data_IF_582969993548
#
_entry.id   IF_582969993548
#
_cell.length_a   1.000
_cell.length_b   1.000
_cell.length_c   1.000
_cell.angle_alpha   90.00
_cell.angle_beta   90.00
_cell.angle_gamma   90.00
#
_symmetry.space_group_name_H-M   'P 1'
#
loop_
_entity.id
_entity.type
_entity.pdbx_description
1 polymer ?
#
# COMPACT_ATOMS: atom_id res chain seq x y z
N UNK A 1 -21.03 -10.47 -15.36
CA UNK A 1 -19.34 -10.70 -16.17
C UNK A 1 -19.51 -11.36 -17.09
N UNK A 2 -18.79 -11.00 -18.00
CA UNK A 2 -18.07 -12.09 -19.21
C UNK A 2 -17.92 -13.37 -18.70
N UNK A 3 -18.32 -14.25 -19.46
CA UNK A 3 -17.53 -15.66 -19.38
C UNK A 3 -16.21 -16.10 -20.30
N UNK A 4 -15.48 -16.69 -20.24
CA UNK A 4 -14.70 -17.28 -20.94
C UNK A 4 -14.44 -18.53 -20.00
N UNK A 5 -14.47 -19.55 -21.46
CA UNK A 5 -13.70 -21.04 -21.51
C UNK A 5 -12.30 -21.61 -22.30
N UNK A 6 -11.60 -21.79 -21.33
CA UNK A 6 -10.29 -22.35 -21.72
C UNK A 6 -9.59 -21.54 -23.09
N UNK A 7 -9.49 -19.95 -22.47
CA UNK A 7 -8.36 -19.03 -23.54
C UNK A 7 -7.57 -19.32 -23.74
N UNK A 8 -6.95 -19.31 -24.87
CA UNK A 8 -5.42 -19.52 -25.50
C UNK A 8 -4.73 -18.31 -24.82
N UNK A 9 -3.21 -19.37 -24.60
CA UNK A 9 -2.42 -18.77 -23.60
C UNK A 9 -2.16 -16.92 -24.45
N UNK A 10 -2.45 -16.56 -25.77
CA UNK A 10 -1.95 -15.85 -26.80
C UNK A 10 -3.14 -14.30 -26.33
N UNK A 11 -4.31 -14.95 -25.83
CA UNK A 11 -5.14 -13.64 -25.37
C UNK A 11 -4.99 -13.43 -23.76
N UNK A 12 -4.53 -13.90 -22.79
CA UNK A 12 -3.85 -14.05 -21.97
C UNK A 12 -3.89 -12.02 -21.50
N UNK A 13 -3.10 -11.47 -22.36
CA UNK A 13 -2.42 -9.96 -22.10
C UNK A 13 -3.88 -9.12 -22.42
N UNK A 14 -4.76 -9.32 -23.14
CA UNK A 14 -5.95 -8.62 -23.64
C UNK A 14 -7.01 -9.09 -22.33
N UNK A 15 -7.19 -10.04 -22.11
CA UNK A 15 -8.41 -10.57 -21.39
C UNK A 15 -7.95 -9.94 -19.66
N UNK A 16 -6.39 -10.11 -19.18
CA UNK A 16 -6.24 -9.82 -18.04
C UNK A 16 -6.02 -7.99 -17.84
N UNK A 17 -6.49 -7.94 -19.44
CA UNK A 17 -6.31 -5.95 -19.02
C UNK A 17 -7.14 -5.29 -18.32
N UNK A 18 -6.70 -4.66 -17.59
CA UNK A 18 -6.92 -3.61 -16.12
C UNK A 18 -7.68 -2.36 -17.41
N UNK A 19 -9.13 -1.52 -16.70
CA UNK A 19 -9.62 -0.03 -17.04
C UNK A 19 -7.78 0.62 -17.22
N UNK A 20 -7.84 1.37 -18.13
CA UNK A 20 -7.13 2.53 -18.14
C UNK A 20 -7.29 3.60 -18.03
N UNK A 21 -6.68 4.90 -17.50
CA UNK A 21 -6.84 5.98 -17.61
C UNK A 21 -5.89 6.61 -18.79
N UNK A 22 -6.59 7.91 -19.57
CA UNK A 22 -5.67 8.73 -20.10
C UNK A 22 -5.03 9.73 -19.55
N UNK A 23 -3.53 8.98 -19.43
CA UNK A 23 -2.56 9.77 -18.27
C UNK A 23 -2.78 11.33 -19.04
N UNK A 24 -2.37 11.13 -20.47
CA UNK A 24 -2.04 12.06 -21.20
C UNK A 24 -3.15 13.52 -21.03
N UNK A 25 -4.16 13.49 -20.41
CA UNK A 25 -5.52 14.34 -20.15
C UNK A 25 -5.18 14.70 -18.74
N UNK A 26 -4.40 13.88 -17.83
CA UNK A 26 -4.46 14.07 -16.65
C UNK A 26 -3.73 14.67 -15.91
N UNK A 27 -2.49 14.44 -16.08
CA UNK A 27 -0.99 14.73 -15.75
C UNK A 27 -0.21 16.22 -16.13
N UNK A 28 -1.09 17.04 -16.81
CA UNK A 28 -1.14 18.53 -16.64
C UNK A 28 -1.68 19.06 -15.90
N UNK A 29 -3.08 18.39 -15.83
CA UNK A 29 -3.99 19.13 -14.78
C UNK A 29 -3.78 19.10 -13.39
N UNK A 30 -2.85 17.96 -12.77
CA UNK A 30 -2.12 17.52 -11.81
C UNK A 30 -0.72 18.39 -11.37
N UNK A 31 -0.16 18.51 -12.42
CA UNK A 31 1.25 19.43 -12.40
C UNK A 31 1.07 20.71 -12.01
N UNK A 32 -0.11 21.78 -12.64
CA UNK A 32 -0.85 22.86 -12.33
C UNK A 32 -1.02 23.06 -11.04
N UNK A 33 -1.55 22.02 -10.23
CA UNK A 33 -1.93 22.20 -9.06
C UNK A 33 -0.64 21.70 -7.94
N UNK A 34 0.15 21.13 -8.33
CA UNK A 34 1.21 20.67 -7.98
C UNK A 34 2.39 22.05 -7.98
N UNK A 35 2.35 22.61 -8.83
CA UNK A 35 3.40 23.59 -8.67
C UNK A 35 2.22 25.26 -8.33
N UNK A 36 1.37 25.29 -8.25
CA UNK A 36 0.64 26.44 -7.34
C UNK A 36 0.52 25.90 -6.23
N UNK A 37 0.48 24.72 -5.50
CA UNK A 37 0.97 24.44 -3.78
C UNK A 37 1.52 24.77 -3.57
N UNK A 38 3.52 24.39 -4.31
CA UNK A 38 4.37 25.16 -4.41
C UNK A 38 4.68 26.13 -3.95
N UNK A 39 4.04 26.76 -5.06
CA UNK A 39 4.28 28.34 -5.03
C UNK A 39 3.27 29.56 -4.06
N UNK A 40 2.34 29.59 -3.29
CA UNK A 40 0.99 29.52 -2.90
C UNK A 40 0.37 29.32 -1.68
N UNK A 41 1.60 28.35 -1.51
CA UNK A 41 1.03 27.18 0.16
C UNK A 41 -0.43 27.28 0.42
N UNK A 42 -0.44 27.37 1.71
CA UNK A 42 -1.74 27.45 2.29
C UNK A 42 -2.87 28.21 1.47
N UNK A 43 -2.65 29.24 1.20
CA UNK A 43 -3.80 29.54 0.25
C UNK A 43 -4.01 29.37 -1.33
N UNK A 44 -3.56 28.59 -1.45
CA UNK A 44 -3.83 27.28 -2.46
C UNK A 44 -4.92 25.95 -2.09
N UNK A 45 -4.31 26.05 -0.64
CA UNK A 45 -4.83 24.81 -0.33
C UNK A 45 -6.16 25.45 0.35
N UNK A 46 -6.71 26.51 1.09
CA UNK A 46 -8.08 26.99 1.27
C UNK A 46 -8.76 26.94 -0.05
N UNK A 47 -8.24 27.51 -1.50
CA UNK A 47 -9.14 27.51 -2.90
C UNK A 47 -9.47 26.27 -3.22
N UNK A 48 -8.41 25.31 -3.42
CA UNK A 48 -8.30 24.35 -3.93
C UNK A 48 -9.73 23.09 -2.98
N UNK A 49 -9.21 23.53 -1.76
CA UNK A 49 -10.71 22.68 -0.78
C UNK A 49 -11.95 23.12 -1.36
N UNK A 50 -12.18 24.68 -1.57
CA UNK A 50 -13.56 24.83 -1.81
C UNK A 50 -14.03 24.68 -3.25
N UNK A 51 -13.14 24.74 -4.23
CA UNK A 51 -13.18 24.43 -5.80
C UNK A 51 -13.90 23.07 -5.83
N UNK A 52 -13.23 21.76 -5.17
CA UNK A 52 -12.88 20.73 -5.52
C UNK A 52 -13.97 19.70 -4.58
N UNK A 53 -13.88 20.02 -3.00
CA UNK A 53 -14.71 19.59 -2.01
C UNK A 53 -15.76 20.13 -1.85
N UNK A 54 -15.81 21.27 -2.55
CA UNK A 54 -17.18 22.36 -2.12
C UNK A 54 -17.49 23.21 -0.73
N UNK A 55 -16.31 23.07 -0.27
CA UNK A 55 -16.32 22.99 1.18
C UNK A 55 -15.29 24.76 1.66
N UNK A 56 -15.95 25.68 2.02
CA UNK A 56 -14.79 27.08 3.25
C UNK A 56 -14.65 26.08 4.13
N UNK A 57 -13.52 25.85 4.37
CA UNK A 57 -12.84 25.51 5.46
C UNK A 57 -11.91 26.62 6.62
N UNK A 58 -12.49 26.70 8.05
CA UNK A 58 -11.81 27.79 9.02
C UNK A 58 -10.42 27.61 9.09
N UNK A 59 -10.11 26.05 9.20
CA UNK A 59 -8.58 26.30 9.73
C UNK A 59 -8.49 24.64 9.37
N UNK A 60 -7.09 24.61 8.34
CA UNK A 60 -6.85 23.13 7.52
C UNK A 60 -6.31 22.36 9.16
N UNK A 61 -5.91 22.50 10.02
CA UNK A 61 -5.30 21.85 11.08
C UNK A 61 -6.06 21.89 12.35
N UNK A 62 -6.29 20.29 12.72
CA UNK A 62 -7.40 19.94 13.59
C UNK A 62 -6.42 20.51 14.96
N UNK A 63 -6.99 20.66 16.15
CA UNK A 63 -6.79 20.93 17.35
C UNK A 63 -6.93 19.81 18.46
N UNK A 64 -6.33 19.81 19.67
CA UNK A 64 -6.30 18.62 20.56
C UNK A 64 -8.07 18.88 20.97
N UNK A 65 -9.11 19.74 20.79
CA UNK A 65 -10.45 19.63 21.16
C UNK A 65 -10.76 18.45 20.28
N UNK A 66 -10.87 18.56 18.72
CA UNK A 66 -11.35 17.54 17.90
C UNK A 66 -11.25 16.17 17.97
N UNK A 67 -9.89 15.80 18.67
CA UNK A 67 -9.61 14.80 18.92
C UNK A 67 -10.56 13.60 20.56
N UNK A 68 -10.60 15.28 21.12
CA UNK A 68 -11.58 15.16 22.71
C UNK A 68 -13.41 15.01 22.35
N UNK A 69 -13.50 15.38 21.24
CA UNK A 69 -14.75 15.52 20.28
C UNK A 69 -15.22 14.26 19.73
N UNK A 70 -14.26 13.78 19.27
CA UNK A 70 -14.12 12.65 18.04
C UNK A 70 -14.25 11.26 18.98
N UNK A 71 -13.34 11.40 20.29
CA UNK A 71 -14.06 10.27 21.10
C UNK A 71 -15.42 10.21 21.77
N UNK A 72 -15.67 11.50 21.96
CA UNK A 72 -17.07 11.32 22.24
C UNK A 72 -18.40 10.65 21.47
N UNK A 73 -18.22 11.43 20.13
CA UNK A 73 -18.88 10.89 19.07
C UNK A 73 -19.01 9.74 18.47
N UNK A 74 -17.53 8.82 18.39
CA UNK A 74 -17.63 7.06 18.12
C UNK A 74 -18.48 6.26 18.90
N UNK A 75 -19.45 5.95 18.65
CA UNK A 75 -20.04 4.93 18.78
C UNK A 75 -19.44 3.67 19.76
N UNK A 76 -19.41 3.35 21.29
CA UNK A 76 -19.08 2.45 21.92
C UNK A 76 -18.66 0.88 21.05
N UNK A 77 -19.68 0.54 20.65
CA UNK A 77 -19.56 -0.81 19.65
C UNK A 77 -18.77 -0.66 18.83
N UNK A 78 -18.48 0.32 18.26
CA UNK A 78 -17.47 0.81 16.78
C UNK A 78 -15.88 1.16 17.46
N UNK A 79 -16.04 1.69 18.49
CA UNK A 79 -14.76 1.70 19.50
C UNK A 79 -13.90 0.66 20.34
N UNK A 80 -14.66 -1.20 20.25
CA UNK A 80 -14.54 -1.69 20.53
C UNK A 80 -13.54 -2.22 19.62
N UNK A 81 -14.50 -2.27 18.49
CA UNK A 81 -13.90 -2.94 17.20
C UNK A 81 -12.61 -2.49 16.70
N UNK A 82 -12.34 -1.37 16.64
CA UNK A 82 -11.44 -0.12 16.33
C UNK A 82 -9.77 -1.04 17.13
N UNK A 83 -10.20 -0.79 18.11
CA UNK A 83 -9.58 -1.34 19.48
C UNK A 83 -9.27 -2.72 19.18
N UNK A 84 -10.27 -3.58 19.14
CA UNK A 84 -9.78 -5.05 18.61
C UNK A 84 -8.90 -5.47 17.43
N UNK A 85 -8.96 -4.70 16.44
CA UNK A 85 -8.39 -4.32 14.74
C UNK A 85 -6.94 -3.82 15.07
N UNK A 86 -7.08 -3.31 15.81
CA UNK A 86 -5.34 -2.25 16.21
C UNK A 86 -4.82 -3.62 16.88
N UNK A 87 -5.25 -4.16 17.92
CA UNK A 87 -4.10 -5.26 18.06
C UNK A 87 -3.89 -6.21 17.51
N UNK A 88 -5.03 -6.87 16.58
CA UNK A 88 -4.38 -8.01 15.58
C UNK A 88 -3.38 -7.31 14.92
N UNK A 89 -3.55 -5.92 14.27
CA UNK A 89 -2.63 -5.36 13.52
C UNK A 89 -1.28 -5.01 13.86
N UNK A 90 -1.34 -4.90 14.98
CA UNK A 90 0.04 -4.15 16.18
C UNK A 90 0.57 -5.62 16.35
N UNK A 91 0.30 -6.82 16.48
CA UNK A 91 0.62 -8.25 16.68
C UNK A 91 1.57 -8.58 15.28
N UNK A 92 0.74 -8.42 14.60
CA UNK A 92 1.22 -9.07 13.27
C UNK A 92 2.29 -8.02 12.69
N UNK A 93 2.45 -6.89 12.37
CA UNK A 93 3.68 -5.87 12.09
C UNK A 93 4.41 -5.58 13.39
N UNK A 94 5.18 -5.74 14.66
CA UNK A 94 5.24 -6.17 15.26
C UNK A 94 6.46 -7.14 15.26
N UNK A 95 5.84 -8.29 14.44
CA UNK A 95 6.55 -9.55 14.16
C UNK A 95 7.44 -9.54 12.83
N UNK A 96 6.99 -8.38 12.37
CA UNK A 96 8.40 -8.25 11.28
C UNK A 96 9.44 -7.34 11.54
N UNK A 97 9.58 -7.06 13.27
CA UNK A 97 10.64 -6.14 13.20
C UNK A 97 12.26 -6.98 13.48
N UNK A 98 13.10 -7.45 12.81
CA UNK A 98 14.09 -7.76 13.05
C UNK A 98 15.15 -7.50 13.60
N UNK A 99 15.88 -8.07 14.58
CA UNK A 99 17.20 -7.66 15.38
C UNK A 99 18.68 -7.55 14.30
N UNK A 100 19.10 -6.85 14.65
CA UNK A 100 20.36 -6.34 13.95
C UNK A 100 20.88 -7.67 14.37
N UNK A 101 21.77 -8.14 12.98
CA UNK A 101 22.90 -9.30 13.32
C UNK A 101 23.96 -8.78 12.38
N UNK A 102 24.79 -8.77 13.08
CA UNK A 102 26.67 -8.03 12.93
C UNK A 102 26.97 -9.50 11.77
N UNK A 103 27.63 -9.13 10.94
CA UNK A 103 28.07 -11.00 10.37
C UNK A 103 29.91 -10.33 10.04
N UNK A 104 30.43 -11.16 10.46
CA UNK A 104 31.89 -11.45 10.34
C UNK A 104 32.09 -11.88 8.29
N UNK A 105 32.33 -10.88 7.99
CA UNK A 105 32.58 -11.59 6.72
C UNK A 105 34.49 -11.88 6.40
N UNK A 106 34.84 -11.74 7.23
CA UNK A 106 36.73 -12.01 7.22
C UNK A 106 37.11 -11.78 8.59
N UNK A 107 37.67 -12.59 8.84
CA UNK A 107 38.89 -12.24 10.59
C UNK A 107 39.22 -10.98 10.73
N UNK A 108 38.08 -10.26 11.48
CA UNK A 108 38.52 -8.60 11.86
C UNK A 108 37.76 -7.96 10.95
N UNK A 109 36.59 -8.33 10.08
CA UNK A 109 35.90 -7.75 9.41
C UNK A 109 34.20 -7.67 9.51
N UNK A 110 33.64 -6.67 9.93
CA UNK A 110 32.09 -6.86 10.37
C UNK A 110 31.49 -6.18 10.06
N UNK A 111 30.72 -6.49 9.11
CA UNK A 111 29.35 -5.96 8.36
C UNK A 111 27.51 -6.09 8.62
N UNK A 112 27.10 -5.40 9.25
CA UNK A 112 25.66 -5.64 9.12
C UNK A 112 24.74 -3.66 9.04
N UNK A 113 23.46 -4.23 9.15
CA UNK A 113 22.38 -3.42 8.71
C UNK A 113 21.40 -3.14 9.36
N UNK A 114 21.40 -1.65 9.64
CA UNK A 114 20.14 -1.65 10.85
C UNK A 114 19.21 -0.51 9.92
N UNK A 115 17.56 -1.17 10.38
CA UNK A 115 16.78 -0.42 9.90
C UNK A 115 16.87 0.74 11.16
N UNK A 116 16.02 1.69 10.11
CA UNK A 116 15.61 3.31 10.85
C UNK A 116 14.99 3.71 10.31
N UNK A 117 13.74 4.35 11.54
CA UNK A 117 12.65 4.79 10.91
C UNK A 117 12.59 6.17 9.83
N UNK A 118 12.03 6.38 8.97
CA UNK A 118 11.68 7.31 8.11
C UNK A 118 11.41 8.28 9.20
N UNK A 119 12.03 9.47 9.11
CA UNK A 119 11.75 10.13 10.62
C UNK A 119 10.47 11.13 10.27
N UNK A 120 9.86 11.36 8.60
CA UNK A 120 9.01 12.19 8.18
C UNK A 120 8.00 11.36 7.29
N UNK A 121 6.54 11.13 7.98
CA UNK A 121 6.10 10.73 6.34
C UNK A 121 4.48 11.10 6.68
N UNK A 122 3.73 11.37 5.26
CA UNK A 122 2.74 11.38 5.12
C UNK A 122 1.92 10.30 4.90
N UNK A 123 0.79 10.37 5.73
CA UNK A 123 -0.38 9.53 5.69
C UNK A 123 -1.70 10.01 4.47
N UNK A 124 -1.90 9.68 3.68
CA UNK A 124 -3.35 10.29 2.83
C UNK A 124 -3.99 9.49 3.05
N UNK A 125 -5.36 9.93 3.71
CA UNK A 125 -6.71 9.31 3.51
C UNK A 125 -8.12 9.75 2.83
N UNK A 126 -7.83 8.93 1.67
CA UNK A 126 -9.11 9.59 0.63
C UNK A 126 -10.20 9.52 1.40
N UNK A 127 -10.97 10.52 0.94
CA UNK A 127 -12.78 10.84 0.92
C UNK A 127 -13.55 10.40 0.28
N UNK A 128 -14.46 10.74 -0.01
CA UNK A 128 -15.69 9.93 -0.65
C UNK A 128 -17.00 9.12 0.24
N UNK A 129 -17.16 8.28 0.06
CA UNK A 129 -18.77 8.20 -0.07
C UNK A 129 -18.47 6.95 1.51
N UNK A 130 -17.11 6.45 1.92
CA UNK A 130 -17.38 5.97 2.86
C UNK A 130 -15.81 6.69 3.84
N UNK A 131 -16.12 6.77 5.30
CA UNK A 131 -14.68 6.90 6.01
C UNK A 131 -13.54 5.55 6.36
N UNK A 132 -13.03 5.90 5.54
CA UNK A 132 -11.73 4.69 5.60
C UNK A 132 -11.13 4.84 7.16
N UNK A 133 -11.37 5.18 7.91
CA UNK A 133 -10.73 5.01 9.32
C UNK A 133 -9.66 3.63 9.51
N UNK A 134 -10.29 2.48 8.28
CA UNK A 134 -9.29 0.89 8.84
C UNK A 134 -7.87 1.29 7.94
N UNK A 135 -7.55 2.21 7.45
CA UNK A 135 -6.49 2.75 6.50
C UNK A 135 -5.39 3.45 7.52
N UNK A 136 -6.32 4.20 8.35
CA UNK A 136 -5.39 5.10 9.17
C UNK A 136 -5.02 4.22 10.20
N UNK A 137 -5.50 2.98 10.77
CA UNK A 137 -4.61 1.70 11.13
C UNK A 137 -3.58 1.29 10.53
N UNK A 138 -4.02 0.83 9.87
CA UNK A 138 -3.07 -0.12 8.66
C UNK A 138 -1.61 1.04 8.35
N UNK A 139 -1.36 2.41 8.25
CA UNK A 139 -0.78 2.82 7.94
C UNK A 139 0.31 3.38 9.45
N UNK A 140 -0.94 3.65 10.06
CA UNK A 140 -0.08 4.30 11.51
C UNK A 140 0.52 3.41 12.47
N UNK A 141 -0.37 2.40 12.58
CA UNK A 141 0.39 1.05 13.26
C UNK A 141 2.33 0.94 13.15
N UNK A 142 2.37 0.64 11.71
CA UNK A 142 3.51 0.32 11.30
C UNK A 142 4.25 1.19 10.77
N UNK A 143 3.60 2.26 10.51
CA UNK A 143 4.63 3.74 11.26
C UNK A 143 5.02 4.07 12.73
N UNK A 144 4.16 4.08 13.29
CA UNK A 144 4.94 4.03 14.94
C UNK A 144 5.90 2.66 14.77
N UNK A 145 5.58 1.72 14.98
CA UNK A 145 6.54 0.41 14.96
C UNK A 145 7.85 0.80 14.37
N UNK A 146 7.66 1.10 13.23
CA UNK A 146 8.89 1.64 12.71
C UNK A 146 10.21 3.01 13.52
N UNK A 147 9.13 3.65 14.39
CA UNK A 147 9.78 4.76 14.83
C UNK A 147 9.89 5.89 14.09
N UNK A 148 8.79 6.18 13.16
CA UNK A 148 8.56 7.84 12.53
C UNK A 148 8.37 8.75 13.61
N UNK A 149 9.57 9.74 13.58
CA UNK A 149 9.19 10.59 14.31
C UNK A 149 7.74 11.51 14.07
N UNK A 150 7.60 11.92 13.12
CA UNK A 150 6.39 12.99 12.52
C UNK A 150 5.85 12.03 11.52
N UNK A 151 4.87 11.90 12.06
CA UNK A 151 3.21 11.38 11.09
C UNK A 151 1.98 12.88 10.67
N UNK A 152 2.26 12.65 9.65
CA UNK A 152 1.25 14.05 8.72
C UNK A 152 -0.12 12.87 7.90
N UNK A 153 -1.29 13.45 8.77
CA UNK A 153 -2.17 13.16 8.30
C UNK A 153 -3.38 14.11 7.41
N UNK A 154 -3.28 13.82 6.23
CA UNK A 154 -4.17 14.84 5.09
C UNK A 154 -5.46 13.45 4.90
N UNK A 155 -6.76 14.35 4.72
CA UNK A 155 -8.13 13.96 4.94
C UNK A 155 -8.87 14.50 4.19
N UNK A 156 -9.75 14.97 3.00
CA UNK A 156 -10.49 15.68 2.55
C UNK A 156 -11.85 16.10 3.50
N UNK A 157 -12.53 16.97 3.96
CA UNK A 157 -13.79 17.66 4.76
C UNK A 157 -14.55 16.79 4.38
N UNK A 158 -15.27 16.81 5.20
CA UNK A 158 -17.19 16.19 4.75
C UNK A 158 -18.11 17.44 4.02
N UNK A 159 -18.81 17.65 3.96
CA UNK A 159 -19.95 18.66 3.43
C UNK A 159 -20.34 19.60 4.43
N UNK A 160 -19.90 19.33 5.98
CA UNK A 160 -20.08 20.15 6.77
C UNK A 160 -18.50 20.98 7.50
N UNK A 161 -17.88 20.32 6.78
CA UNK A 161 -16.47 20.89 7.14
C UNK A 161 -15.77 20.14 7.98
N UNK A 162 -16.26 19.21 8.53
CA UNK A 162 -15.54 18.62 9.33
C UNK A 162 -14.96 17.09 8.83
N UNK A 163 -13.94 16.42 9.73
CA UNK A 163 -13.52 15.16 9.36
C UNK A 163 -14.27 14.49 9.76
N UNK A 164 -14.59 13.04 9.81
CA UNK A 164 -15.21 11.47 10.20
C UNK A 164 -14.59 11.54 11.34
N UNK A 165 -15.97 11.51 12.75
CA UNK A 165 -14.78 11.20 14.24
C UNK A 165 -14.38 10.09 14.18
N UNK A 166 -14.78 8.85 13.30
CA UNK A 166 -14.18 7.84 13.78
C UNK A 166 -12.30 7.87 12.90
N UNK A 167 -12.03 8.75 11.96
CA UNK A 167 -11.00 8.68 11.34
C UNK A 167 -9.49 9.65 12.62
N UNK A 168 -10.92 10.87 12.93
CA UNK A 168 -9.66 11.34 13.86
C UNK A 168 -9.79 10.55 15.65
N UNK A 169 -10.63 9.84 15.73
CA UNK A 169 -10.21 8.41 16.76
C UNK A 169 -9.50 7.86 16.42
N UNK A 170 -9.57 6.96 15.10
CA UNK A 170 -8.50 6.09 15.01
C UNK A 170 -6.94 6.77 14.75
N UNK A 171 -6.54 8.04 14.29
CA UNK A 171 -5.33 8.58 14.51
C UNK A 171 -5.26 9.05 15.80
N UNK A 172 -5.67 9.69 16.36
CA UNK A 172 -5.68 9.56 18.48
C UNK A 172 -4.98 8.09 18.73
N UNK A 173 -5.25 7.11 18.31
CA UNK A 173 -5.28 5.86 19.06
C UNK A 173 -4.06 5.22 18.55
N UNK A 174 -3.59 5.59 17.86
CA UNK A 174 -2.30 5.23 17.18
C UNK A 174 -1.38 6.28 16.75
N UNK A 175 -1.52 7.36 17.52
CA UNK A 175 -0.54 8.45 18.45
C UNK A 175 -0.37 9.72 17.18
N UNK A 176 -0.94 9.77 16.23
CA UNK A 176 -1.09 10.74 14.75
C UNK A 176 -1.97 11.93 15.51
N UNK A 177 -1.33 13.08 15.61
CA UNK A 177 -1.39 14.35 16.42
C UNK A 177 -1.21 15.25 14.84
N UNK A 178 -1.12 15.05 14.25
CA UNK A 178 -1.11 16.19 13.57
C UNK A 178 -2.10 15.84 11.80
N UNK A 179 -3.30 16.11 11.95
CA UNK A 179 -4.34 15.84 10.93
C UNK A 179 -4.95 17.40 10.19
N UNK A 180 -4.67 16.85 8.73
CA UNK A 180 -4.94 18.18 8.67
C UNK A 180 -6.40 17.96 7.11
N UNK A 181 -7.14 18.62 7.40
CA UNK A 181 -8.60 18.88 6.33
C UNK A 181 -8.09 19.53 4.89
N UNK A 182 -7.56 18.33 3.93
CA UNK A 182 -7.13 18.44 3.17
C UNK A 182 -6.93 17.37 2.20
N UNK A 183 -7.99 17.40 1.46
CA UNK A 183 -7.94 15.78 -0.16
C UNK A 183 -7.28 16.55 -0.98
N UNK A 184 -7.41 15.14 -2.05
CA UNK A 184 -7.25 15.36 -3.26
C UNK A 184 -5.05 15.49 -3.36
N UNK A 185 -4.76 16.11 -5.19
CA UNK A 185 -3.82 16.47 -5.24
C UNK A 185 -3.05 17.66 -4.38
N UNK A 186 -4.00 18.89 -3.97
CA UNK A 186 -3.42 19.70 -2.98
C UNK A 186 -2.66 18.86 -1.97
N UNK A 187 -3.26 18.18 -1.25
CA UNK A 187 -2.84 17.44 0.44
C UNK A 187 -1.62 16.32 -0.07
N UNK A 188 -1.42 16.01 -1.27
CA UNK A 188 -0.19 15.47 -1.21
C UNK A 188 0.98 16.16 -2.01
N UNK A 189 0.75 17.49 -2.57
CA UNK A 189 1.77 18.43 -3.01
C UNK A 189 1.90 18.96 -1.35
N UNK A 190 0.84 19.45 -0.44
CA UNK A 190 1.01 19.84 0.59
C UNK A 190 2.71 19.31 1.88
N UNK A 191 1.91 17.90 1.64
CA UNK A 191 2.79 17.36 1.96
C UNK A 191 4.12 16.54 1.35
N UNK A 192 3.92 17.04 0.07
CA UNK A 192 5.88 16.97 -0.84
C UNK A 192 6.32 17.79 -0.50
N UNK A 193 6.12 19.45 -1.14
CA UNK A 193 6.75 20.75 -0.47
C UNK A 193 6.66 21.43 0.82
N UNK A 194 6.01 20.95 1.83
CA UNK A 194 5.43 22.08 2.95
C UNK A 194 4.66 22.90 2.55
N UNK A 195 3.87 23.97 4.08
CA UNK A 195 3.53 24.72 3.54
C UNK A 195 3.36 25.66 4.83
N UNK A 196 2.73 26.79 5.00
CA UNK A 196 2.69 27.24 6.81
C UNK A 196 2.01 26.12 7.82
N UNK A 197 1.27 25.95 7.06
CA UNK A 197 0.83 24.93 8.29
C UNK A 197 1.08 23.62 7.76
N UNK A 198 1.31 22.76 6.71
CA UNK A 198 1.33 21.31 6.40
C UNK A 198 3.17 21.51 6.51
N UNK A 199 3.79 20.48 7.33
CA UNK A 199 5.29 19.87 7.30
C UNK A 199 5.40 19.41 6.23
N UNK A 200 6.18 19.47 5.67
CA UNK A 200 7.09 18.52 4.63
C UNK A 200 7.39 17.21 4.76
N UNK A 201 7.12 16.22 4.29
CA UNK A 201 7.66 14.75 4.58
C UNK A 201 8.81 14.46 3.66
N UNK A 202 9.26 13.09 3.97
CA UNK A 202 10.14 12.24 2.93
C UNK A 202 9.69 10.91 2.35
N UNK A 203 8.66 10.52 2.96
CA UNK A 203 7.62 10.14 2.13
C UNK A 203 6.08 9.96 1.91
N UNK A 204 5.03 9.50 1.16
CA UNK A 204 3.78 9.63 1.14
C UNK A 204 3.64 8.22 0.95
N UNK A 205 2.07 7.97 2.13
CA UNK A 205 1.30 6.68 1.98
C UNK A 205 0.39 6.88 1.75
N UNK A 206 -0.82 5.67 0.95
CA UNK A 206 -2.10 5.91 1.33
C UNK A 206 -2.54 5.87 -0.55
N UNK A 207 -3.82 4.94 -0.68
CA UNK A 207 -4.67 5.05 -1.32
C UNK A 207 -5.14 6.30 -1.88
N UNK A 208 -5.65 5.76 -3.62
CA UNK A 208 -6.38 7.26 -3.95
C UNK A 208 -6.75 7.29 -5.20
N UNK A 209 -7.27 8.22 -5.52
CA UNK A 209 -8.06 7.94 -6.94
C UNK A 209 -7.28 8.03 -7.75
N UNK A 210 -7.37 8.43 -9.18
CA UNK A 210 -6.34 8.46 -10.63
C UNK A 210 -5.34 9.77 -10.23
N UNK A 211 -6.02 10.97 -9.97
CA UNK A 211 -5.50 11.98 -9.75
C UNK A 211 -4.61 12.22 -8.40
N UNK A 212 -4.71 11.84 -7.29
CA UNK A 212 -3.71 11.09 -6.53
C UNK A 212 -2.58 10.16 -6.85
N UNK A 213 -3.08 9.55 -7.01
CA UNK A 213 -2.11 8.50 -7.82
C UNK A 213 -1.02 9.08 -8.91
N UNK A 214 -1.61 9.86 -9.78
CA UNK A 214 -0.59 10.67 -10.27
C UNK A 214 0.04 11.72 -9.76
N UNK A 215 -0.41 12.55 -8.79
CA UNK A 215 0.50 13.40 -7.85
C UNK A 215 1.25 12.89 -7.26
N UNK A 216 1.26 11.49 -6.51
CA UNK A 216 2.39 10.66 -5.80
C UNK A 216 3.39 10.61 -6.74
N UNK A 217 3.05 9.70 -8.43
CA UNK A 217 4.14 9.48 -9.54
C UNK A 217 4.95 11.10 -10.04
N UNK A 218 4.26 12.26 -9.68
CA UNK A 218 5.06 13.34 -10.50
C UNK A 218 5.72 13.74 -8.99
N UNK A 219 5.60 13.89 -7.89
CA UNK A 219 6.43 14.11 -6.44
C UNK A 219 7.28 13.23 -6.29
N UNK A 220 7.43 11.88 -7.07
CA UNK A 220 8.45 10.78 -6.73
C UNK A 220 9.73 11.42 -7.75
N UNK A 221 9.41 12.18 -8.43
CA UNK A 221 10.06 13.02 -9.65
C UNK A 221 11.07 14.08 -8.89
N UNK A 222 10.41 14.55 -8.11
CA UNK A 222 10.87 15.29 -7.17
C UNK A 222 11.73 15.34 -5.76
N UNK A 223 11.59 14.13 -5.64
CA UNK A 223 12.35 13.05 -4.48
C UNK A 223 11.93 13.04 -3.41
N UNK A 224 10.46 12.87 -3.06
CA UNK A 224 9.60 12.97 -2.12
C UNK A 224 9.36 11.29 -2.62
N UNK A 225 9.70 10.48 -1.75
CA UNK A 225 9.55 8.81 -2.04
C UNK A 225 7.62 8.79 -1.42
N UNK A 226 7.01 7.41 -1.99
CA UNK A 226 5.88 7.08 -2.32
C UNK A 226 6.04 5.67 -1.64
N UNK A 227 5.02 4.93 -1.39
CA UNK A 227 4.64 3.87 -0.82
C UNK A 227 4.28 3.27 -2.56
N UNK A 228 3.62 2.98 -2.96
CA UNK A 228 3.54 2.31 -4.57
C UNK A 228 2.84 2.59 -5.46
N UNK A 229 2.88 2.35 -6.66
CA UNK A 229 1.81 3.24 -7.52
C UNK A 229 0.80 2.44 -7.21
N UNK A 230 -0.66 2.98 -7.10
CA UNK A 230 -1.89 2.16 -6.95
C UNK A 230 -3.08 2.45 -7.93
N UNK A 231 -3.52 1.81 -8.77
CA UNK A 231 -4.94 1.84 -9.17
C UNK A 231 -6.24 1.17 -8.44
N UNK A 232 -7.51 1.11 -9.31
CA UNK A 232 -8.32 0.88 -8.67
C UNK A 232 -8.25 -0.75 -8.12
N UNK A 233 -9.32 -0.40 -6.84
CA UNK A 233 -9.13 -2.06 -6.09
C UNK A 233 -9.33 -2.81 -7.22
N UNK A 234 -9.21 -3.83 -6.27
CA UNK A 234 -9.32 -5.98 -7.49
C UNK A 234 -9.17 -6.78 -6.77
N UNK A 235 -9.94 -7.29 -6.71
CA UNK A 235 -9.70 -9.15 -6.37
C UNK A 235 -9.66 -9.79 -7.56
N UNK A 236 -8.93 -11.15 -6.84
CA UNK A 236 -9.01 -12.70 -7.85
C UNK A 236 -9.41 -13.19 -7.02
N UNK A 237 -10.74 -14.06 -7.34
CA UNK A 237 -11.17 -15.10 -6.47
C UNK A 237 -11.26 -16.91 -7.46
N UNK A 238 -9.63 -17.83 -7.10
CA UNK A 238 -9.93 -18.57 -7.79
C UNK A 238 -10.69 -20.02 -6.99
N UNK A 239 -11.52 -20.88 -7.65
CA UNK A 239 -12.62 -21.59 -6.97
C UNK A 239 -12.50 -22.93 -7.68
N UNK A 240 -12.53 -24.25 -6.82
CA UNK A 240 -13.14 -25.00 -7.58
C UNK A 240 -14.52 -25.62 -6.54
N UNK A 241 -15.32 -27.28 -7.06
CA UNK A 241 -16.28 -27.13 -6.52
C UNK A 241 -16.63 -27.71 -5.09
N UNK A 242 -15.49 -27.83 -4.14
CA UNK A 242 -15.33 -27.40 -3.11
C UNK A 242 -15.93 -25.87 -2.30
N UNK A 243 -15.60 -24.95 -3.49
CA UNK A 243 -16.05 -23.78 -3.06
C UNK A 243 -17.49 -23.46 -2.76
N UNK A 244 -18.11 -22.57 -1.79
CA UNK A 244 -19.62 -22.02 -1.31
C UNK A 244 -19.58 -21.21 -2.33
N UNK A 245 -21.02 -21.63 -3.17
CA UNK A 245 -20.76 -20.36 -4.60
C UNK A 245 -21.43 -18.75 -3.53
N UNK A 246 -22.34 -18.60 -2.72
CA UNK A 246 -22.86 -17.45 -1.52
C UNK A 246 -21.35 -16.62 -0.96
N UNK A 247 -20.53 -17.50 -1.11
CA UNK A 247 -19.12 -16.97 -0.22
C UNK A 247 -18.42 -16.16 -1.36
N UNK A 248 -18.25 -17.12 -2.37
CA UNK A 248 -17.35 -16.31 -3.60
C UNK A 248 -18.27 -15.15 -3.88
N UNK A 249 -19.60 -15.30 -4.22
CA UNK A 249 -20.46 -13.96 -4.58
C UNK A 249 -19.75 -12.94 -3.79
N UNK A 250 -20.13 -12.87 -2.57
CA UNK A 250 -19.70 -11.83 -1.38
C UNK A 250 -18.18 -11.14 -1.86
N UNK A 251 -17.14 -11.95 -1.66
CA UNK A 251 -16.22 -11.94 -2.10
C UNK A 251 -15.58 -10.87 -3.34
N UNK A 252 -16.32 -11.22 -4.19
CA UNK A 252 -16.48 -10.74 -5.54
C UNK A 252 -17.32 -9.37 -5.06
N UNK A 253 -18.09 -8.85 -5.07
CA UNK A 253 -19.12 -7.97 -4.26
C UNK A 253 -18.29 -7.04 -3.66
N UNK A 254 -17.81 -7.41 -2.17
CA UNK A 254 -17.11 -6.61 -1.47
C UNK A 254 -16.02 -5.56 -1.89
N UNK A 255 -15.21 -6.25 -3.04
CA UNK A 255 -14.28 -5.56 -4.32
C UNK A 255 -15.31 -4.96 -5.01
N UNK A 256 -15.82 -5.10 -5.63
CA UNK A 256 -16.70 -4.51 -6.45
C UNK A 256 -17.54 -3.20 -6.41
N UNK A 257 -17.77 -3.34 -5.05
CA UNK A 257 -18.76 -2.05 -4.22
C UNK A 257 -17.64 -0.52 -3.98
N UNK A 258 -16.35 -1.06 -4.11
CA UNK A 258 -15.78 -0.20 -3.65
C UNK A 258 -15.77 1.22 -4.59
N UNK A 259 -15.79 0.70 -6.00
CA UNK A 259 -15.79 1.70 -7.10
C UNK A 259 -16.24 0.96 -8.35
N UNK A 260 -16.57 2.18 -9.20
CA UNK A 260 -17.18 1.84 -10.74
C UNK A 260 -16.04 1.30 -11.86
N UNK A 261 -14.90 1.96 -11.08
CA UNK A 261 -13.56 1.52 -12.01
C UNK A 261 -12.83 0.06 -11.11
N UNK A 262 -12.73 -0.23 -9.85
CA UNK A 262 -13.19 -1.50 -9.60
C UNK A 262 -13.23 -2.60 -10.69
N UNK A 263 -12.08 -3.90 -10.62
CA UNK A 263 -12.18 -5.15 -11.17
C UNK A 263 -12.12 -6.48 -10.34
N UNK A 264 -13.06 -7.23 -10.91
CA UNK A 264 -12.97 -8.26 -9.67
C UNK A 264 -12.60 -9.52 -10.78
N UNK A 265 -12.01 -10.63 -10.77
CA UNK A 265 -11.55 -11.73 -11.57
C UNK A 265 -11.90 -13.33 -10.79
N UNK A 266 -13.07 -13.69 -11.72
CA UNK A 266 -13.26 -14.77 -11.57
C UNK A 266 -12.31 -15.92 -11.71
N UNK A 267 -12.32 -17.19 -11.45
CA UNK A 267 -11.00 -18.28 -12.00
C UNK A 267 -12.00 -19.55 -11.76
N UNK A 268 -12.56 -20.36 -12.50
CA UNK A 268 -13.14 -21.79 -11.32
C UNK A 268 -12.88 -22.71 -12.85
N UNK A 269 -12.62 -24.00 -11.85
CA UNK A 269 -12.27 -24.74 -12.51
C UNK A 269 -12.91 -25.70 -13.78
N UNK A 270 -14.27 -25.36 -13.11
CA UNK A 270 -15.55 -25.54 -14.18
C UNK A 270 -16.61 -24.89 -14.46
N UNK A 271 -17.37 -24.79 -15.14
CA UNK A 271 -18.31 -23.98 -15.74
C UNK A 271 -19.52 -24.21 -14.88
N UNK A 272 -19.75 -24.78 -14.14
CA UNK A 272 -21.35 -25.09 -13.07
C UNK A 272 -20.66 -24.26 -11.97
N UNK A 273 -19.27 -24.38 -11.37
CA UNK A 273 -19.55 -22.95 -10.14
C UNK A 273 -19.94 -21.85 -10.78
N UNK A 274 -19.29 -21.35 -11.98
CA UNK A 274 -19.64 -20.15 -12.53
C UNK A 274 -20.81 -19.69 -12.60
N UNK A 275 -21.65 -20.75 -13.12
CA UNK A 275 -23.35 -20.12 -12.81
C UNK A 275 -23.78 -20.27 -11.79
N UNK A 276 -23.15 -21.23 -10.65
CA UNK A 276 -24.14 -21.08 -9.76
C UNK A 276 -23.50 -19.62 -8.67
N UNK A 277 -22.29 -19.74 -9.14
CA UNK A 277 -21.75 -17.98 -8.53
C UNK A 277 -22.48 -16.87 -9.51
N UNK A 278 -23.02 -17.47 -10.77
CA UNK A 278 -23.52 -16.26 -11.23
C UNK A 278 -25.00 -15.98 -10.57
N UNK A 279 -25.79 -16.58 -10.11
CA UNK A 279 -27.13 -16.51 -9.53
C UNK A 279 -26.74 -16.49 -8.20
N UNK A 280 -25.72 -16.47 -7.57
CA UNK A 280 -25.55 -15.94 -6.04
C UNK A 280 -25.26 -14.14 -6.30
N UNK A 281 -24.05 -13.95 -7.04
CA UNK A 281 -24.19 -12.56 -7.31
C UNK A 281 -25.46 -11.67 -7.64
N UNK A 282 -26.63 -12.07 -8.24
CA UNK A 282 -27.97 -11.97 -8.54
C UNK A 282 -28.68 -11.26 -7.41
N UNK A 283 -29.05 -12.15 -6.80
CA UNK A 283 -29.70 -12.61 -5.45
C UNK A 283 -28.86 -11.39 -4.70
N UNK A 284 -27.59 -11.41 -4.09
CA UNK A 284 -26.68 -10.36 -3.16
C UNK A 284 -26.69 -9.10 -3.95
N UNK A 285 -26.30 -8.71 -4.99
CA UNK A 285 -26.58 -7.51 -5.96
C UNK A 285 -28.15 -6.78 -5.59
N UNK A 286 -29.32 -7.49 -5.68
CA UNK A 286 -30.77 -7.06 -4.86
C UNK A 286 -30.95 -6.24 -4.11
N UNK A 287 -30.13 -6.67 -2.86
CA UNK A 287 -30.04 -6.02 -1.98
C UNK A 287 -28.91 -5.21 -1.10
N UNK A 288 -28.06 -4.75 -1.97
CA UNK A 288 -26.85 -4.43 -1.83
C UNK A 288 -26.81 -2.72 -2.00
N UNK A 289 -26.67 -2.03 -0.80
CA UNK A 289 -26.74 -0.85 -0.83
C UNK A 289 -26.44 -0.07 -2.24
N UNK A 290 -24.91 -0.48 -2.33
CA UNK A 290 -24.18 0.16 -3.49
C UNK A 290 -24.21 -0.97 -4.62
N UNK A 291 -25.17 -1.60 -5.34
CA UNK A 291 -25.29 -2.00 -5.84
C UNK A 291 -25.02 -1.29 -7.34
N UNK A 292 -25.38 0.33 -7.59
CA UNK A 292 -25.00 1.36 -8.70
C UNK A 292 -23.65 0.69 -9.29
N UNK A 293 -22.58 0.92 -8.09
CA UNK A 293 -21.20 0.70 -8.19
C UNK A 293 -20.77 -0.55 -8.55
N UNK A 294 -20.89 -1.95 -8.00
CA UNK A 294 -20.56 -2.95 -8.21
C UNK A 294 -21.26 -3.49 -9.41
N UNK A 295 -22.37 -3.10 -9.99
CA UNK A 295 -22.78 -3.60 -11.33
C UNK A 295 -21.80 -2.70 -11.91
N UNK A 296 -21.17 -1.93 -12.37
CA UNK A 296 -20.59 -0.39 -13.18
C UNK A 296 -19.27 -2.21 -13.02
N UNK A 297 -18.79 -2.13 -12.18
CA UNK A 297 -17.29 -3.15 -11.91
C UNK A 297 -17.68 -4.22 -12.41
N UNK A 298 -18.69 -5.19 -12.30
CA UNK A 298 -18.97 -6.26 -12.78
C UNK A 298 -19.32 -6.20 -14.65
N UNK A 299 -19.71 -5.40 -15.24
CA UNK A 299 -19.67 -4.98 -16.54
C UNK A 299 -18.02 -5.21 -17.19
N UNK A 300 -17.16 -4.71 -16.93
CA UNK A 300 -15.87 -5.02 -17.39
C UNK A 300 -15.06 -6.20 -16.47
N UNK A 301 -15.40 -6.86 -15.32
CA UNK A 301 -15.22 -7.82 -15.06
C UNK A 301 -15.52 -9.36 -15.64
N UNK A 302 -14.57 -9.88 -15.16
CA UNK A 302 -14.36 -11.42 -16.22
C UNK A 302 -14.49 -12.81 -15.39
N UNK A 303 -14.96 -13.84 -15.77
CA UNK A 303 -15.26 -15.02 -15.36
C UNK A 303 -14.06 -16.11 -16.13
N UNK A 304 -13.12 -16.87 -15.74
CA UNK A 304 -12.51 -17.67 -17.00
C UNK A 304 -12.21 -19.03 -15.90
N UNK A 305 -12.71 -19.80 -17.43
CA UNK A 305 -12.98 -21.20 -16.68
C UNK A 305 -11.37 -21.74 -17.43
N UNK A 306 -10.65 -22.69 -16.52
CA UNK A 306 -9.24 -23.48 -16.92
C UNK A 306 -9.44 -24.53 -16.02
N UNK A 307 -9.75 -25.81 -16.35
CA UNK A 307 -10.02 -26.76 -15.96
C UNK A 307 -8.69 -27.77 -14.92
N UNK A 308 -7.56 -27.26 -16.16
CA UNK A 308 -5.77 -27.39 -15.13
C UNK A 308 -5.34 -26.28 -14.20
N UNK A 309 -5.49 -26.96 -13.00
CA UNK A 309 -5.10 -26.16 -11.42
C UNK A 309 -3.75 -26.15 -12.09
N UNK A 310 -2.70 -25.73 -12.67
CA UNK A 310 -1.38 -25.31 -13.14
C UNK A 310 -1.85 -24.07 -14.42
N UNK A 311 -2.95 -24.23 -14.91
CA UNK A 311 -3.05 -23.04 -16.32
C UNK A 311 -3.82 -21.77 -15.09
N UNK A 312 -4.56 -22.27 -14.48
CA UNK A 312 -5.42 -21.22 -13.03
C UNK A 312 -3.91 -20.92 -12.73
N UNK A 313 -3.18 -21.34 -11.64
CA UNK A 313 -1.78 -20.58 -11.13
C UNK A 313 -0.56 -19.75 -12.25
N UNK A 314 -1.04 -19.81 -13.36
CA UNK A 314 -0.31 -19.68 -14.37
C UNK A 314 -1.03 -17.90 -14.58
N UNK A 315 -2.31 -18.05 -14.82
CA UNK A 315 -3.22 -16.89 -15.12
C UNK A 315 -3.16 -16.35 -13.72
N UNK A 316 -3.34 -16.43 -12.36
CA UNK A 316 -3.32 -15.74 -11.51
C UNK A 316 -1.68 -15.27 -11.21
N UNK A 317 -0.77 -15.61 -11.59
CA UNK A 317 0.66 -15.04 -11.39
C UNK A 317 0.47 -13.98 -12.88
N UNK A 318 0.19 -13.79 -13.84
CA UNK A 318 -0.03 -13.28 -15.05
C UNK A 318 -0.77 -11.95 -14.56
N UNK A 319 -1.65 -12.52 -13.97
CA UNK A 319 -2.75 -11.10 -13.55
C UNK A 319 -1.80 -10.40 -12.15
N UNK A 320 -1.69 -11.33 -11.90
CA UNK A 320 -0.87 -10.40 -10.42
C UNK A 320 -1.56 -9.18 -9.52
N UNK A 321 -2.93 -9.72 -9.11
CA UNK A 321 -3.78 -9.37 -8.34
C UNK A 321 -3.68 -8.72 -7.07
N UNK A 322 -3.88 -7.55 -6.37
CA UNK A 322 -3.99 -7.28 -5.32
C UNK A 322 -5.06 -8.00 -4.61
N UNK A 323 -5.62 -8.42 -4.09
CA UNK A 323 -6.23 -9.23 -3.46
C UNK A 323 -6.64 -10.82 -4.23
N UNK A 324 -6.17 -12.26 -3.30
CA UNK A 324 -6.05 -13.53 -3.96
C UNK A 324 -6.64 -14.11 -2.96
N UNK A 325 -8.31 -14.70 -3.14
CA UNK A 325 -9.34 -15.84 -2.40
C UNK A 325 -8.87 -17.04 -3.16
N UNK A 326 -8.54 -18.01 -2.48
CA UNK A 326 -8.20 -18.72 -2.96
C UNK A 326 -9.63 -19.94 -2.18
N UNK A 327 -10.38 -20.53 -3.11
CA UNK A 327 -11.57 -21.15 -2.12
C UNK A 327 -11.65 -22.70 -3.16
N UNK A 328 -10.65 -23.04 -3.07
CA UNK A 328 -10.15 -24.53 -3.72
C UNK A 328 -9.72 -25.31 -2.58
N UNK A 329 -9.69 -27.06 -2.90
CA UNK A 329 -9.38 -27.82 -2.08
C UNK A 329 -7.67 -27.68 -1.76
N UNK A 330 -7.03 -27.94 -0.89
CA UNK A 330 -5.65 -28.05 -0.77
C UNK A 330 -5.01 -26.36 -1.26
N UNK A 331 -5.55 -25.45 -0.99
CA UNK A 331 -5.58 -24.17 -1.16
C UNK A 331 -4.27 -23.70 -0.72
N UNK A 332 -3.33 -24.25 0.61
CA UNK A 332 -2.26 -23.97 1.07
C UNK A 332 -1.54 -24.68 -0.04
N UNK A 333 -1.30 -26.12 -0.81
CA UNK A 333 -0.54 -26.06 -1.80
C UNK A 333 -0.35 -25.08 -2.64
N UNK A 334 -1.43 -24.59 -3.40
CA UNK A 334 -1.57 -23.67 -4.38
C UNK A 334 -0.77 -22.64 -3.82
N UNK A 335 -0.95 -21.87 -2.61
CA UNK A 335 -0.60 -20.24 -2.37
C UNK A 335 1.05 -20.47 -2.28
N UNK A 336 1.76 -21.94 -2.14
CA UNK A 336 3.34 -21.99 -2.08
C UNK A 336 3.48 -21.63 -3.56
N UNK A 337 2.76 -21.60 -4.83
CA UNK A 337 3.01 -21.65 -6.22
C UNK A 337 2.44 -19.61 -6.57
N UNK A 338 1.97 -19.68 -5.71
CA UNK A 338 1.51 -18.04 -6.03
C UNK A 338 3.19 -17.23 -5.69
N UNK A 339 3.52 -16.35 -7.10
CA UNK A 339 4.59 -16.03 -6.94
C UNK A 339 4.34 -14.33 -6.73
N UNK A 340 2.90 -14.10 -7.67
CA UNK A 340 2.36 -12.80 -7.67
C UNK A 340 0.85 -12.13 -7.03
N UNK A 341 0.88 -11.68 -6.18
CA UNK A 341 -0.18 -11.00 -5.21
C UNK A 341 0.04 -10.22 -4.04
N UNK A 342 -0.70 -9.47 -4.11
CA UNK A 342 -0.56 -8.35 -2.99
C UNK A 342 -0.88 -9.20 -1.67
N UNK A 343 -2.08 -9.80 -1.12
CA UNK A 343 -2.71 -10.85 -0.21
C UNK A 343 -3.23 -11.83 -1.13
N UNK A 344 -2.87 -12.47 -0.22
CA UNK A 344 -3.47 -14.56 -0.36
C UNK A 344 -4.27 -14.87 0.87
N UNK A 345 -5.57 -14.91 0.31
CA UNK A 345 -6.82 -15.56 0.93
C UNK A 345 -6.95 -17.43 1.58
N UNK A 346 -7.04 -17.79 2.15
CA UNK A 346 -6.36 -19.19 2.22
C UNK A 346 -7.53 -19.99 2.43
N UNK A 347 -8.50 -21.07 1.85
CA UNK A 347 -9.58 -21.67 1.98
C UNK A 347 -11.22 -20.95 2.15
N UNK A 348 -12.43 -21.41 1.84
CA UNK A 348 -13.59 -20.80 1.87
C UNK A 348 -13.70 -20.00 3.23
N UNK A 349 -12.97 -20.07 4.37
CA UNK A 349 -13.61 -19.29 5.67
C UNK A 349 -12.40 -18.03 5.61
N UNK A 350 -11.88 -17.46 4.43
CA UNK A 350 -10.98 -16.62 4.42
C UNK A 350 -11.11 -15.47 3.64
N UNK A 351 -12.30 -15.23 4.33
CA UNK A 351 -12.58 -13.81 2.79
C UNK A 351 -11.62 -12.20 3.29
N UNK A 352 -12.13 -11.33 2.12
CA UNK A 352 -10.82 -10.15 2.24
C UNK A 352 -10.98 -9.73 3.14
N UNK A 353 -12.38 -9.14 3.06
CA UNK A 353 -12.79 -8.60 3.97
C UNK A 353 -12.37 -8.42 5.64
N UNK A 354 -11.93 -9.74 6.01
CA UNK A 354 -11.62 -10.03 7.32
C UNK A 354 -9.75 -9.49 7.19
N UNK A 355 -9.17 -9.88 6.12
CA UNK A 355 -7.76 -8.82 6.21
C UNK A 355 -7.86 -7.47 6.01
N UNK A 356 -8.78 -6.93 5.18
CA UNK A 356 -9.18 -5.50 5.15
C UNK A 356 -9.43 -4.91 7.02
N UNK A 357 -9.88 -4.95 7.30
CA UNK A 357 -10.62 -4.71 8.60
C UNK A 357 -9.55 -4.84 10.00
N UNK A 358 -9.21 -6.54 10.11
CA UNK A 358 -9.20 -7.25 11.51
C UNK A 358 -8.02 -8.03 11.91
N UNK A 359 -7.97 -8.82 11.27
CA UNK A 359 -6.58 -10.04 10.81
C UNK A 359 -5.28 -9.94 10.96
N UNK A 360 -5.58 -8.67 10.95
CA UNK A 360 -3.73 -7.81 10.80
C UNK A 360 -2.76 -7.61 9.63
N UNK A 361 -3.09 -8.64 8.71
CA UNK A 361 -2.19 -7.84 7.87
C UNK A 361 -3.07 -7.02 7.03
N UNK A 362 -2.12 -5.86 6.24
CA UNK A 362 -2.36 -4.92 5.82
C UNK A 362 -3.45 -4.60 4.21
N UNK A 363 -4.17 -3.79 4.40
CA UNK A 363 -4.87 -3.73 2.76
C UNK A 363 -4.16 -2.37 2.22
N UNK A 364 -2.97 -2.40 2.39
CA UNK A 364 -2.53 -0.82 1.20
C UNK A 364 -1.54 -2.13 0.53
N UNK A 365 -2.18 -2.24 -0.71
CA UNK A 365 -1.67 -4.02 -1.12
C UNK A 365 -1.16 -3.22 -2.71
N UNK A 366 -0.48 -3.43 -3.73
CA UNK A 366 0.17 -3.37 -5.03
C UNK A 366 -1.51 -3.64 -5.79
N UNK A 367 -1.82 -2.91 -6.64
CA UNK A 367 -2.78 -3.09 -7.87
C UNK A 367 -2.30 -2.56 -8.83
N UNK A 368 -3.10 -3.54 -10.26
CA UNK A 368 -2.73 -2.94 -11.72
C UNK A 368 -1.57 -3.69 -11.99
N UNK A 369 -1.53 -4.90 -11.14
CA UNK A 369 -0.10 -5.57 -11.54
C UNK A 369 1.05 -5.43 -11.06
N UNK A 370 1.08 -4.47 -10.06
CA UNK A 370 2.19 -3.92 -9.35
C UNK A 370 2.76 -4.70 -8.53
N UNK A 371 1.78 -6.05 -7.92
CA UNK A 371 2.49 -7.28 -6.76
C UNK A 371 3.45 -7.85 -7.46
N UNK A 372 3.90 -8.10 -9.22
CA UNK A 372 4.97 -8.19 -9.78
C UNK A 372 6.56 -7.75 -9.19
N UNK A 373 6.56 -6.61 -8.64
CA UNK A 373 7.40 -5.77 -8.20
C UNK A 373 7.70 -5.16 -7.25
N UNK A 374 5.99 -4.81 -6.47
CA UNK A 374 5.85 -4.24 -5.11
C UNK A 374 5.34 -5.27 -4.40
N UNK A 375 5.75 -5.04 -3.10
CA UNK A 375 4.86 -5.57 -1.36
C UNK A 375 4.00 -4.62 -1.18
N UNK A 376 2.87 -5.14 -0.34
CA UNK A 376 1.78 -4.40 0.22
C UNK A 376 2.77 -3.57 0.99
N UNK A 377 2.43 -2.87 2.28
CA UNK A 377 2.83 -1.88 3.57
C UNK A 377 3.12 -2.64 4.23
N UNK A 378 4.28 -2.70 4.81
CA UNK A 378 4.74 -3.37 6.21
C UNK A 378 5.41 -2.29 6.63
N UNK A 379 6.22 -2.75 7.88
CA UNK A 379 7.03 -2.25 9.10
C UNK A 379 8.31 -1.73 8.12
N UNK A 380 8.15 -2.16 7.31
CA UNK A 380 9.61 -2.28 6.05
C UNK A 380 9.51 -0.80 4.96
N UNK A 381 8.02 -0.90 4.84
CA UNK A 381 7.70 0.34 4.45
C UNK A 381 8.33 1.61 4.90
N UNK A 382 7.91 1.26 5.88
CA UNK A 382 8.53 2.70 7.04
C UNK A 382 9.99 2.64 7.54
N UNK A 383 11.04 1.98 7.16
CA UNK A 383 11.93 2.35 7.70
C UNK A 383 13.04 2.38 6.26
N UNK A 384 13.98 3.05 6.46
CA UNK A 384 15.25 3.23 5.67
C UNK A 384 16.39 1.56 5.96
N UNK A 385 17.50 1.14 5.38
CA UNK A 385 18.38 0.63 5.97
C UNK A 385 19.89 0.68 5.93
N UNK A 386 20.27 1.18 6.62
CA UNK A 386 21.88 1.79 6.85
C UNK A 386 22.55 0.28 6.95
N UNK A 387 23.74 0.34 5.76
CA UNK A 387 24.61 -0.75 5.81
C UNK A 387 26.20 0.22 6.73
N UNK A 388 26.44 -0.76 7.69
CA UNK A 388 27.81 -0.27 8.57
C UNK A 388 28.71 -1.56 8.20
N UNK A 389 30.14 -0.84 8.12
CA UNK A 389 30.88 -1.90 8.70
C UNK A 389 32.12 -1.08 9.70
N UNK A 390 32.65 -2.25 9.98
CA UNK A 390 33.83 -2.04 10.90
C UNK A 390 35.16 -2.46 10.92
N UNK A 391 36.08 -2.83 10.82
CA UNK A 391 37.63 -3.38 10.45
C UNK A 391 38.54 -3.00 11.99
N UNK A 392 39.28 -4.24 12.19
CA UNK A 392 40.37 -4.52 13.57
C UNK A 392 41.03 -3.97 12.15
N UNK A 393 42.95 -4.24 12.93
CA UNK A 393 43.70 -3.28 12.33
C UNK A 393 43.85 -4.64 11.40
N UNK A 394 43.85 -6.12 12.16
CA UNK A 394 44.33 -7.22 11.45
C UNK A 394 43.07 -7.52 10.40
N UNK A 395 41.89 -6.98 11.01
CA UNK A 395 40.79 -7.22 9.62
C UNK A 395 41.41 -6.45 8.27
N UNK A 396 42.03 -5.39 8.66
CA UNK A 396 42.18 -4.26 7.23
C UNK A 396 43.18 -5.12 6.45
N UNK A 397 44.30 -5.20 7.25
CA UNK A 397 45.29 -6.03 6.99
C UNK A 397 44.80 -7.50 5.67
N UNK A 398 44.07 -8.32 6.62
CA UNK A 398 43.54 -9.86 5.78
C UNK A 398 43.11 -8.74 4.32
N UNK A 399 42.39 -8.06 4.26
CA UNK A 399 41.51 -7.61 3.02
C UNK A 399 41.74 -6.75 2.21
N UNK A 400 43.40 -6.12 2.49
CA UNK A 400 43.96 -5.09 1.87
C UNK A 400 44.21 -5.16 0.55
N UNK A 401 44.69 -6.71 0.27
CA UNK A 401 45.46 -6.91 -0.97
C UNK A 401 44.41 -6.81 -2.10
N UNK A 402 43.39 -7.44 -1.44
CA UNK A 402 41.98 -7.67 -2.22
C UNK A 402 41.75 -6.29 -2.93
N UNK A 403 41.43 -5.51 -2.21
CA UNK A 403 40.73 -3.98 -2.45
C UNK A 403 41.73 -3.49 -3.06
N UNK A 404 42.99 -3.33 -2.71
CA UNK A 404 43.83 -2.44 -3.86
C UNK A 404 43.82 -3.22 -4.93
N UNK A 405 43.92 -4.42 -5.33
CA UNK A 405 44.12 -5.21 -6.23
C UNK A 405 42.56 -4.63 -7.19
N UNK A 406 41.45 -4.86 -6.96
CA UNK A 406 40.26 -4.07 -7.41
C UNK A 406 40.42 -3.00 -7.81
N UNK A 407 40.37 -2.03 -6.82
CA UNK A 407 40.73 -0.53 -6.86
C UNK A 407 41.41 -0.15 -8.09
N UNK A 408 42.85 -0.71 -8.54
CA UNK A 408 43.28 -0.57 -9.71
C UNK A 408 43.30 -1.34 -10.70
N UNK A 409 42.83 -2.40 -10.88
CA UNK A 409 42.03 -3.14 -11.81
C UNK A 409 40.69 -1.94 -12.38
N UNK A 410 40.15 -1.51 -11.32
CA UNK A 410 39.15 -0.26 -12.18
C UNK A 410 39.59 1.30 -12.00
N UNK A 411 41.06 1.19 -12.27
CA UNK A 411 41.66 2.70 -12.08
C UNK A 411 42.05 3.37 -11.34
N UNK A 412 41.24 3.13 -10.33
CA UNK A 412 41.09 3.86 -9.19
C UNK A 412 41.78 3.71 -8.09
N UNK A 413 43.01 4.51 -8.42
CA UNK A 413 44.03 4.52 -7.52
C UNK A 413 44.01 5.82 -6.21
N UNK A 414 42.84 6.39 -5.86
CA UNK A 414 42.65 6.88 -4.78
C UNK A 414 41.72 5.85 -3.96
N UNK A 415 41.48 4.89 -4.34
CA UNK A 415 40.30 4.20 -3.23
C UNK A 415 41.94 3.25 -2.68
N UNK A 416 42.39 2.60 -3.87
CA UNK A 416 44.11 1.81 -3.41
C UNK A 416 44.52 2.32 -2.11
N UNK A 417 45.19 3.70 -2.36
CA UNK A 417 46.08 4.46 -1.49
C UNK A 417 45.22 4.47 -0.51
N UNK A 418 43.91 4.86 0.21
CA UNK A 418 42.80 4.85 1.12
C UNK A 418 43.22 3.77 2.08
N UNK A 419 43.60 2.53 1.40
CA UNK A 419 44.02 1.38 2.26
C UNK A 419 45.48 1.23 2.41
N UNK A 420 45.97 1.53 1.53
CA UNK A 420 47.69 1.09 1.73
C UNK A 420 48.35 2.41 2.44
N UNK A 421 47.37 3.21 3.08
CA UNK A 421 48.18 4.48 3.59
C UNK A 421 48.14 4.07 5.47
N UNK A 422 46.75 3.15 5.27
CA UNK A 422 46.24 2.73 6.77
C UNK A 422 47.33 1.40 7.03
N UNK A 423 47.43 0.37 6.00
CA UNK A 423 48.18 -0.76 6.20
C UNK A 423 49.55 -0.32 6.80
N UNK A 424 50.29 0.47 5.89
CA UNK A 424 51.48 1.45 6.52
C UNK A 424 51.89 2.01 7.93
N UNK A 425 50.88 2.37 8.08
CA UNK A 425 50.70 3.31 9.50
C UNK A 425 50.11 2.13 10.63
N UNK A 426 49.87 1.02 10.15
CA UNK A 426 49.59 0.03 10.86
C UNK A 426 51.12 -1.17 11.40
N UNK A 427 51.31 -0.83 10.13
CA UNK A 427 53.15 -1.91 10.14
C UNK A 427 54.05 -0.97 11.03
N UNK A 428 53.89 0.57 10.94
CA UNK A 428 55.13 1.72 11.31
C UNK A 428 54.91 1.61 13.15
N UNK A 429 53.56 1.08 13.71
CA UNK A 429 53.38 1.21 15.10
C UNK A 429 53.99 -0.77 15.70
N UNK A 430 54.26 -1.50 14.85
CA UNK A 430 54.62 -2.83 15.35
C UNK A 430 56.39 -2.79 15.04
#
# INVERSE_FOLDING_TARGET
MQVFEEPARADWESLLKRPSFDAALLLPKVQEILDTVQREGDAALYRYTEAFDHVVVKTIKLDDIAFQEAEQLVAPALKTAIQSAKVNIEIFHQAQIKKEEKIETMPGVWCWRKSVGIEKVGIYIPGGTAPLFSTVLMLGIPAKLAGCKEVVLCTPPRADGSIDPAIIYAAGIVGIKQVFTIGGVQAIAAMAFGTETVPKVYKIFGPGNQYVTAAKQLIQQQGVAIDMPAGPSEVCVYADETAVPAFVAADLLSQAEHGSDSQVLFIANNKTIVDLVQIELEKQLAILPRAAYALKALDHSKAIVVAQREEAIHLINAYAPEHLILSIENALVVAEKIINAGSVFIGNYSPESVGDYASGTNHTLPTNGHAKAYSGVSVDSFVKKITFQQLTEMGLKNIAQTVVQMAQGEQLEAHAQAVVIRVKEIESKM
#
